data_IF_530852380773
#
_entry.id   IF_530852380773
#
_cell.length_a   1.000
_cell.length_b   1.000
_cell.length_c   1.000
_cell.angle_alpha   90.00
_cell.angle_beta   90.00
_cell.angle_gamma   90.00
#
_symmetry.space_group_name_H-M   'P 1'
#
loop_
_entity.id
_entity.type
_entity.pdbx_description
1 polymer ?
#
# COMPACT_ATOMS: atom_id res chain seq x y z
N UNK A 1 33.97 8.70 4.92
CA UNK A 1 33.53 8.88 3.18
C UNK A 1 32.41 8.09 3.05
N UNK A 2 33.20 6.79 2.56
CA UNK A 2 32.75 5.94 1.96
C UNK A 2 31.12 5.68 2.64
N UNK A 3 30.88 5.49 3.53
CA UNK A 3 29.69 5.27 4.30
C UNK A 3 28.73 6.15 3.82
N UNK A 4 29.14 7.59 4.27
CA UNK A 4 28.07 8.58 4.15
C UNK A 4 27.69 9.06 2.01
N UNK A 5 28.05 8.67 1.56
CA UNK A 5 28.26 8.23 0.07
C UNK A 5 27.08 7.56 -0.43
N UNK A 6 27.28 6.36 0.94
CA UNK A 6 26.40 5.35 0.21
C UNK A 6 25.09 5.41 1.20
N UNK A 7 24.81 5.78 1.51
CA UNK A 7 23.74 6.38 2.53
C UNK A 7 23.02 7.40 1.64
N UNK A 8 23.42 8.37 1.16
CA UNK A 8 22.97 9.67 0.13
C UNK A 8 22.57 8.55 -0.95
N UNK A 9 23.25 7.67 -1.51
CA UNK A 9 22.61 7.10 -2.66
C UNK A 9 21.48 6.26 -2.16
N UNK A 10 21.43 5.60 -1.38
CA UNK A 10 20.37 4.64 -0.80
C UNK A 10 19.01 5.67 -0.53
N UNK A 11 19.03 6.86 -0.35
CA UNK A 11 18.09 8.00 -0.14
C UNK A 11 17.41 8.47 -0.99
N UNK A 12 18.74 8.56 -2.27
CA UNK A 12 18.10 9.14 -3.64
C UNK A 12 17.56 7.86 -4.37
N UNK A 13 17.59 7.47 -3.98
CA UNK A 13 16.73 5.57 -4.69
C UNK A 13 15.79 5.78 -4.07
N UNK A 14 15.20 5.57 -2.74
CA UNK A 14 13.67 5.59 -2.24
C UNK A 14 13.05 6.77 -2.57
N UNK A 15 13.69 7.79 -2.74
CA UNK A 15 13.15 9.40 -3.36
C UNK A 15 12.54 8.60 -4.84
N UNK A 16 13.93 8.49 -5.54
CA UNK A 16 12.63 7.69 -6.79
C UNK A 16 11.81 6.87 -7.38
N UNK A 17 12.11 6.08 -5.96
CA UNK A 17 10.93 4.93 -5.92
C UNK A 17 9.55 5.31 -5.43
N UNK A 18 9.17 6.62 -4.90
CA UNK A 18 8.23 7.64 -4.63
C UNK A 18 8.07 8.30 -6.16
N UNK A 19 8.92 8.77 -6.34
CA UNK A 19 8.50 9.48 -7.86
C UNK A 19 7.72 8.76 -8.84
N UNK A 20 8.40 7.20 -8.82
CA UNK A 20 7.81 6.28 -10.14
C UNK A 20 7.01 5.49 -9.52
N UNK A 21 6.32 5.86 -8.16
CA UNK A 21 5.04 5.01 -7.52
C UNK A 21 4.35 6.22 -8.09
N UNK A 22 4.50 7.50 -7.65
CA UNK A 22 3.42 9.01 -8.06
C UNK A 22 3.06 8.65 -9.56
N UNK A 23 4.35 8.81 -10.52
CA UNK A 23 4.31 8.69 -11.86
C UNK A 23 2.84 7.58 -11.93
N UNK A 24 3.08 6.33 -11.77
CA UNK A 24 2.28 5.30 -12.14
C UNK A 24 0.89 5.09 -11.34
N UNK A 25 0.67 6.00 -10.12
CA UNK A 25 -0.59 6.29 -9.54
C UNK A 25 -1.06 7.22 -10.68
N UNK A 26 -0.66 8.51 -11.24
CA UNK A 26 -1.45 9.68 -12.02
C UNK A 26 -1.93 9.29 -13.53
N UNK A 27 -0.92 7.97 -13.78
CA UNK A 27 -1.17 7.07 -15.51
C UNK A 27 -2.58 6.29 -15.34
N UNK A 28 -2.53 5.65 -13.99
CA UNK A 28 -3.44 5.10 -13.33
C UNK A 28 -4.55 5.97 -13.16
N UNK A 29 -4.78 6.87 -12.52
CA UNK A 29 -5.59 8.47 -12.98
C UNK A 29 -6.33 8.87 -13.81
N UNK A 30 -5.40 9.00 -14.87
CA UNK A 30 -5.37 8.86 -16.35
C UNK A 30 -6.39 8.70 -17.08
N UNK A 31 -6.21 7.01 -16.64
CA UNK A 31 -6.56 5.94 -17.22
C UNK A 31 -8.16 5.91 -17.34
N UNK A 32 -8.32 5.87 -15.81
CA UNK A 32 -9.44 5.52 -14.57
C UNK A 32 -10.68 6.40 -14.64
N UNK A 33 -9.45 7.62 -14.60
CA UNK A 33 -10.69 8.81 -14.11
C UNK A 33 -10.61 9.08 -12.64
N UNK A 34 -10.02 7.84 -12.17
CA UNK A 34 -9.78 8.08 -10.48
C UNK A 34 -8.46 8.00 -9.85
N UNK A 35 -8.69 7.60 -8.79
CA UNK A 35 -7.61 7.09 -8.19
C UNK A 35 -7.71 5.80 -7.89
N UNK A 36 -6.63 4.83 -7.65
CA UNK A 36 -6.55 3.51 -7.38
C UNK A 36 -7.73 3.78 -6.28
N UNK A 37 -7.96 2.45 -5.17
CA UNK A 37 -8.75 2.04 -4.27
C UNK A 37 -7.30 1.84 -3.43
N UNK A 38 -7.69 2.43 -1.83
CA UNK A 38 -6.29 1.70 -1.40
C UNK A 38 -5.94 0.37 -0.90
N UNK A 39 -7.06 0.03 -0.74
CA UNK A 39 -7.48 -1.22 -1.48
C UNK A 39 -8.90 -1.74 -1.33
N UNK A 40 -9.28 -3.20 -2.14
CA UNK A 40 -10.42 -3.19 -2.39
C UNK A 40 -10.96 -4.33 -1.35
N UNK A 41 -12.47 -4.05 -0.77
CA UNK A 41 -12.51 -5.41 0.01
C UNK A 41 -13.36 -6.71 -0.78
N UNK A 42 -13.88 -6.33 -2.36
CA UNK A 42 -14.40 -7.50 -3.02
C UNK A 42 -12.83 -8.65 -3.09
N UNK A 43 -11.59 -8.42 -3.82
CA UNK A 43 -10.60 -8.93 -4.31
C UNK A 43 -9.27 -9.23 -3.36
N UNK A 44 -9.49 -7.90 -2.31
CA UNK A 44 -8.47 -7.94 -1.24
C UNK A 44 -7.15 -7.52 -1.86
N UNK A 45 -7.16 -6.30 -3.17
CA UNK A 45 -5.91 -5.91 -3.77
C UNK A 45 -5.83 -4.63 -3.25
N UNK A 46 -4.31 -4.48 -3.39
CA UNK A 46 -4.63 -3.05 -2.32
C UNK A 46 -3.73 -2.41 -3.76
N UNK A 47 -3.49 -1.16 -4.10
CA UNK A 47 -3.35 0.10 -4.77
C UNK A 47 -1.82 -0.34 -6.03
N UNK A 48 -1.01 -1.02 -4.96
CA UNK A 48 0.17 -1.63 -5.61
C UNK A 48 -0.30 -2.22 -6.86
N UNK A 49 -0.86 -3.07 -6.69
CA UNK A 49 -1.70 -4.18 -7.71
C UNK A 49 -1.96 -3.39 -8.93
N UNK A 50 -3.13 -2.92 -8.68
CA UNK A 50 -4.25 -1.75 -9.61
C UNK A 50 -2.86 -0.86 -10.19
N UNK A 51 -1.85 0.18 -9.93
CA UNK A 51 -0.62 0.58 -10.36
C UNK A 51 0.35 -0.27 -10.76
N UNK A 52 0.30 -2.04 -11.36
CA UNK A 52 1.18 -2.57 -11.91
C UNK A 52 1.68 -2.43 -13.55
N UNK A 53 0.86 -2.46 -14.29
CA UNK A 53 0.88 -2.53 -15.98
C UNK A 53 1.54 -0.43 -15.57
N UNK A 54 1.65 0.17 -15.19
CA UNK A 54 2.63 1.78 -15.12
C UNK A 54 3.59 1.46 -14.75
N UNK A 55 4.24 -0.07 -13.84
CA UNK A 55 5.19 0.21 -13.52
C UNK A 55 5.84 -0.88 -14.40
N UNK A 56 5.32 -0.91 -15.71
CA UNK A 56 6.11 -1.87 -16.86
C UNK A 56 6.15 -3.55 -16.26
N UNK A 57 5.06 -3.82 -15.12
CA UNK A 57 4.63 -5.27 -14.81
C UNK A 57 2.98 -5.68 -15.09
N UNK A 58 2.81 -5.61 -16.40
CA UNK A 58 2.16 -6.00 -16.81
C UNK A 58 1.66 -7.76 -16.90
N UNK A 59 2.92 -8.18 -17.17
CA UNK A 59 2.91 -9.97 -16.88
C UNK A 59 2.17 -10.27 -15.57
N UNK A 60 2.89 -9.64 -14.33
CA UNK A 60 2.68 -9.49 -13.24
C UNK A 60 1.37 -9.55 -12.54
N UNK A 61 0.53 -8.17 -13.12
CA UNK A 61 -1.03 -7.90 -13.22
C UNK A 61 -1.95 -8.88 -13.50
N UNK A 62 -1.25 -9.68 -14.74
CA UNK A 62 -2.32 -10.40 -15.45
C UNK A 62 -2.60 -11.97 -14.90
N UNK A 63 -1.83 -11.89 -13.60
CA UNK A 63 -1.55 -13.35 -13.11
C UNK A 63 -2.33 -13.06 -11.81
N UNK A 64 -2.89 -12.14 -11.37
CA UNK A 64 -3.80 -11.83 -10.52
C UNK A 64 -5.40 -12.30 -10.67
N UNK A 65 -5.92 -12.58 -10.05
CA UNK A 65 -7.29 -13.01 -10.16
C UNK A 65 -7.95 -11.52 -9.20
N UNK A 66 -8.96 -10.61 -9.94
CA UNK A 66 -9.47 -9.49 -9.70
C UNK A 66 -10.78 -9.97 -9.63
N UNK A 67 -11.12 -11.38 -9.62
CA UNK A 67 -12.50 -12.08 -8.76
C UNK A 67 -12.84 -11.45 -7.35
N UNK A 68 -13.91 -12.20 -7.07
CA UNK A 68 -14.52 -12.01 -5.70
C UNK A 68 -13.12 -12.94 -4.46
N UNK A 69 -12.77 -13.02 -3.65
CA UNK A 69 -12.09 -13.91 -2.40
C UNK A 69 -11.01 -13.33 -2.04
N UNK A 70 -10.29 -13.72 -1.38
CA UNK A 70 -9.33 -13.59 -0.02
C UNK A 70 -8.10 -13.16 -1.07
N UNK A 71 -6.66 -12.43 0.13
CA UNK A 71 -5.78 -12.69 -0.83
C UNK A 71 -4.84 -13.67 -0.32
N UNK A 72 -5.04 -14.08 1.22
CA UNK A 72 -4.89 -15.72 1.18
C UNK A 72 -5.71 -16.75 1.29
N UNK A 73 -5.57 -18.08 0.71
CA UNK A 73 -6.62 -18.94 0.85
C UNK A 73 -5.83 -19.84 1.89
N UNK A 74 -6.83 -19.07 3.54
CA UNK A 74 -6.79 -19.85 4.58
C UNK A 74 -7.82 -21.07 4.26
N UNK A 75 -7.73 -21.67 5.05
CA UNK A 75 -8.72 -23.30 5.10
C UNK A 75 -9.92 -23.19 5.45
N UNK A 76 -10.39 -21.52 5.69
CA UNK A 76 -11.87 -21.05 5.85
C UNK A 76 -12.11 -20.13 5.13
N UNK A 77 -11.61 -19.71 3.63
CA UNK A 77 -11.55 -18.69 2.72
C UNK A 77 -11.96 -19.66 1.34
N UNK A 78 -12.91 -18.62 0.53
CA UNK A 78 -13.26 -19.38 -0.54
C UNK A 78 -12.40 -18.18 -1.34
N UNK A 79 -11.88 -19.07 -2.81
CA UNK A 79 -11.19 -18.35 -4.03
C UNK A 79 -9.75 -18.41 -4.30
N UNK A 80 -9.24 -18.37 -5.28
CA UNK A 80 -7.80 -18.55 -5.66
C UNK A 80 -7.23 -17.64 -3.91
N UNK A 81 -5.58 -18.93 -4.13
CA UNK A 81 -4.57 -17.97 -2.66
C UNK A 81 -3.60 -16.82 -3.91
N UNK A 82 -3.84 -15.53 -3.62
CA UNK A 82 -3.61 -14.88 -4.45
C UNK A 82 -1.81 -14.25 -3.40
N UNK A 83 -1.97 -14.97 -2.56
CA UNK A 83 -0.77 -14.03 -1.51
C UNK A 83 0.58 -14.96 -2.11
N UNK A 84 0.78 -15.69 -2.93
CA UNK A 84 1.91 -16.39 -4.19
C UNK A 84 2.55 -15.53 -5.03
N UNK A 85 1.84 -14.36 -5.25
CA UNK A 85 2.20 -13.62 -6.36
C UNK A 85 2.77 -12.53 -5.24
N UNK A 86 2.31 -12.03 -3.77
CA UNK A 86 3.40 -11.43 -2.91
C UNK A 86 5.14 -11.67 -2.59
N UNK A 87 5.66 -12.96 -3.24
CA UNK A 87 6.64 -13.77 -3.61
C UNK A 87 7.17 -13.28 -4.43
N UNK A 88 6.97 -12.09 -5.37
CA UNK A 88 7.84 -11.39 -6.42
C UNK A 88 7.95 -10.00 -5.92
N UNK A 89 9.52 -9.82 -6.04
CA UNK A 89 10.42 -8.76 -5.24
C UNK A 89 9.86 -7.84 -6.32
N UNK A 90 9.43 -6.54 -6.14
CA UNK A 90 9.44 -5.53 -6.71
C UNK A 90 10.14 -4.40 -6.10
N UNK A 91 11.51 -3.94 -6.71
CA UNK A 91 12.11 -2.81 -6.18
C UNK A 91 11.95 -1.52 -5.66
N UNK A 92 10.60 -1.43 -6.89
CA UNK A 92 10.25 -0.04 -6.74
C UNK A 92 9.70 0.26 -5.19
N UNK A 93 8.76 -1.25 -4.44
CA UNK A 93 8.09 -1.35 -3.71
C UNK A 93 9.46 -0.99 -2.41
N UNK A 94 10.68 -1.13 -2.47
CA UNK A 94 11.92 -1.28 -1.61
C UNK A 94 12.37 -0.01 -1.39
N UNK A 95 12.62 0.82 -0.37
CA UNK A 95 13.41 1.45 0.00
C UNK A 95 14.80 0.72 0.58
N UNK A 96 15.84 1.00 -0.18
CA UNK A 96 17.29 0.42 0.46
C UNK A 96 17.79 1.15 1.27
N UNK A 97 17.03 1.87 1.93
CA UNK A 97 17.75 2.33 3.54
C UNK A 97 16.85 1.61 4.72
N UNK A 98 15.98 1.13 4.15
CA UNK A 98 15.01 0.66 5.18
C UNK A 98 15.96 -0.72 5.52
N UNK A 99 15.90 -1.38 6.88
CA UNK A 99 16.17 -2.46 7.35
C UNK A 99 15.56 -3.87 7.43
N UNK A 100 14.71 -3.74 6.66
CA UNK A 100 13.67 -5.40 6.61
C UNK A 100 12.99 -5.25 5.17
N UNK A 101 13.52 -6.33 4.40
CA UNK A 101 13.20 -6.20 3.32
C UNK A 101 12.09 -7.69 3.06
N UNK A 102 11.91 -8.49 4.65
CA UNK A 102 11.03 -9.39 4.48
C UNK A 102 10.33 -9.32 5.53
N UNK A 103 8.92 -9.54 5.37
CA UNK A 103 8.14 -9.04 6.25
C UNK A 103 8.01 -10.73 7.07
N UNK A 104 8.35 -9.99 8.31
CA UNK A 104 7.82 -10.95 9.66
C UNK A 104 6.18 -10.89 10.08
N UNK A 105 5.44 -11.53 9.57
CA UNK A 105 4.52 -12.03 11.04
C UNK A 105 4.53 -12.95 11.51
N UNK A 106 4.23 -12.31 12.95
CA UNK A 106 4.77 -13.51 14.11
C UNK A 106 3.76 -14.82 13.98
N UNK A 107 3.03 -14.58 12.89
CA UNK A 107 2.38 -15.66 12.76
C UNK A 107 2.35 -16.30 11.05
N UNK A 108 3.13 -17.11 11.54
CA UNK A 108 3.72 -18.69 10.41
C UNK A 108 2.49 -19.44 9.86
N UNK A 109 1.18 -18.43 10.22
CA UNK A 109 0.36 -19.32 9.66
C UNK A 109 -0.20 -18.83 8.30
N UNK A 110 -0.03 -17.69 7.88
CA UNK A 110 -0.74 -16.92 6.54
C UNK A 110 0.14 -17.06 5.34
N UNK A 111 1.18 -17.63 5.33
CA UNK A 111 2.09 -18.05 3.97
C UNK A 111 3.02 -18.87 4.58
N UNK A 112 2.74 -20.53 3.39
CA UNK A 112 3.91 -21.32 3.59
C UNK A 112 4.90 -20.64 4.48
N UNK A 113 4.98 -21.65 5.65
CA UNK A 113 5.99 -21.14 6.57
C UNK A 113 7.53 -21.15 6.09
N UNK A 114 7.54 -22.04 4.69
CA UNK A 114 9.00 -22.12 4.06
C UNK A 114 8.87 -21.01 3.24
N UNK A 115 8.37 -19.92 3.09
CA UNK A 115 8.33 -19.09 1.84
C UNK A 115 7.94 -17.48 2.47
N UNK A 116 8.97 -17.03 2.82
CA UNK A 116 8.34 -15.29 3.41
C UNK A 116 8.25 -14.31 2.00
N UNK A 117 6.95 -13.50 2.38
CA UNK A 117 6.72 -12.54 1.60
C UNK A 117 7.42 -11.00 1.65
N UNK A 118 7.77 -10.58 0.74
CA UNK A 118 8.84 -8.75 0.75
C UNK A 118 7.67 -7.95 0.83
N UNK A 119 8.59 -7.33 2.32
CA UNK A 119 8.14 -6.00 2.44
C UNK A 119 7.60 -4.68 1.73
N UNK A 120 6.42 -4.19 1.62
CA UNK A 120 6.49 -2.87 0.85
C UNK A 120 6.82 -1.70 1.77
N UNK A 121 7.28 -1.05 1.49
CA UNK A 121 7.58 0.32 2.26
C UNK A 121 7.15 1.23 2.05
N UNK A 122 6.36 1.29 0.79
CA UNK A 122 5.44 2.83 0.16
C UNK A 122 4.06 2.61 1.12
N UNK A 123 3.63 3.18 1.69
CA UNK A 123 2.07 3.00 1.77
C UNK A 123 1.04 4.45 1.46
N UNK A 124 -0.28 3.85 0.81
CA UNK A 124 -1.35 4.83 0.34
C UNK A 124 -1.39 5.38 1.89
N UNK A 125 -2.02 6.70 1.79
CA UNK A 125 -2.63 7.95 2.87
C UNK A 125 -3.78 7.51 2.71
N UNK A 126 -4.58 6.82 3.77
CA UNK A 126 -6.13 6.84 3.85
C UNK A 126 -6.60 7.91 4.19
N UNK A 127 -5.53 9.09 5.14
CA UNK A 127 -6.47 10.21 5.92
C UNK A 127 -6.12 10.34 7.21
N UNK A 128 -6.26 10.81 8.10
CA UNK A 128 -6.54 11.44 9.42
C UNK A 128 -7.27 10.29 10.17
N UNK A 129 -7.13 10.48 11.17
CA UNK A 129 -7.96 9.49 12.44
C UNK A 129 -7.71 10.08 13.71
N UNK A 130 -9.01 10.47 14.19
CA UNK A 130 -9.12 10.80 15.76
C UNK A 130 -10.04 11.92 15.59
N UNK A 131 -10.16 13.14 16.27
CA UNK A 131 -10.28 14.58 16.24
C UNK A 131 -9.65 15.70 15.79
N UNK A 132 -10.19 16.30 14.81
CA UNK A 132 -9.64 17.00 14.25
C UNK A 132 -9.78 18.36 15.14
N UNK A 133 -8.41 18.79 15.50
CA UNK A 133 -7.80 19.22 16.25
C UNK A 133 -8.84 21.26 16.49
N UNK A 134 -9.12 21.44 14.76
CA UNK A 134 -9.72 23.04 14.13
C UNK A 134 -11.27 23.03 15.35
N UNK A 135 -12.19 21.47 14.50
CA UNK A 135 -13.20 21.69 14.50
C UNK A 135 -13.93 21.15 16.21
N UNK A 136 -13.14 20.29 16.58
CA UNK A 136 -13.52 19.59 17.73
C UNK A 136 -14.44 17.84 17.30
N UNK A 137 -14.29 17.77 15.75
CA UNK A 137 -15.17 16.82 14.89
C UNK A 137 -14.33 15.70 14.93
N UNK A 138 -14.89 14.71 14.81
CA UNK A 138 -14.26 13.05 14.37
C UNK A 138 -13.64 13.33 12.76
N UNK A 139 -12.66 12.69 12.35
CA UNK A 139 -12.28 12.80 11.42
C UNK A 139 -13.08 11.36 10.25
N UNK A 140 -13.79 11.53 8.96
CA UNK A 140 -14.11 10.31 8.49
C UNK A 140 -13.48 9.02 8.66
N UNK A 141 -14.02 7.92 9.52
CA UNK A 141 -13.47 7.05 9.53
C UNK A 141 -14.88 5.38 9.24
N UNK A 142 -14.54 4.01 8.72
CA UNK A 142 -15.40 3.36 9.57
C UNK A 142 -14.53 2.42 10.38
N UNK A 143 -15.38 2.08 11.20
CA UNK A 143 -15.70 1.56 12.27
C UNK A 143 -15.22 0.42 12.12
N UNK A 144 -13.95 -0.87 12.72
CA UNK A 144 -13.99 -1.81 12.13
C UNK A 144 -13.76 -3.26 13.39
N UNK A 145 -14.48 -3.83 14.32
CA UNK A 145 -14.25 -4.38 15.20
C UNK A 145 -13.27 -3.96 16.24
N UNK A 146 -12.03 -4.70 16.76
CA UNK A 146 -11.43 -4.45 18.11
C UNK A 146 -9.99 -4.17 17.20
N UNK A 147 -10.36 -3.36 16.08
CA UNK A 147 -8.78 -2.23 15.33
C UNK A 147 -8.78 -0.99 15.19
N UNK A 148 -10.12 -0.54 15.69
CA UNK A 148 -9.94 0.99 15.90
C UNK A 148 -10.73 1.62 14.37
N UNK A 149 -11.22 0.80 13.33
CA UNK A 149 -12.01 1.51 12.39
C UNK A 149 -10.54 2.27 11.36
N UNK A 150 -10.98 2.22 9.92
CA UNK A 150 -10.22 2.65 8.82
C UNK A 150 -10.46 4.23 8.52
N UNK A 151 -9.21 5.27 8.34
CA UNK A 151 -9.57 6.37 7.91
C UNK A 151 -10.39 6.47 6.46
N UNK A 152 -11.01 7.01 5.95
CA UNK A 152 -11.76 7.48 4.86
C UNK A 152 -11.03 9.26 4.34
N UNK A 153 -10.79 10.07 4.97
CA UNK A 153 -10.47 11.16 4.66
C UNK A 153 -9.28 11.63 3.54
N UNK A 154 -8.19 10.30 3.10
CA UNK A 154 -7.42 10.76 2.49
C UNK A 154 -7.53 10.22 0.66
N UNK A 155 -6.75 9.85 -0.27
CA UNK A 155 -6.98 9.33 -1.73
C UNK A 155 -7.38 8.14 -1.68
N UNK A 156 -5.72 7.67 -0.80
CA UNK A 156 -5.82 5.95 -0.59
C UNK A 156 -6.75 5.29 0.66
N UNK A 157 -8.20 5.25 0.57
CA UNK A 157 -8.13 4.41 1.71
C UNK A 157 -9.17 3.13 1.04
N UNK A 158 -9.62 2.53 1.41
CA UNK A 158 -10.57 1.28 1.66
C UNK A 158 -11.46 1.57 0.93
N UNK A 159 -11.54 0.83 -0.79
CA UNK A 159 -12.43 0.88 -1.78
C UNK A 159 -13.11 2.29 -2.09
N UNK A 160 -11.75 2.92 -2.18
CA UNK A 160 -12.18 4.38 -2.17
C UNK A 160 -12.26 4.89 -3.96
N UNK A 161 -12.99 5.80 -4.14
CA UNK A 161 -13.40 5.90 -6.10
C UNK A 161 -13.03 7.33 -6.04
N UNK A 162 -11.31 7.84 -5.49
CA UNK A 162 -11.37 9.36 -5.12
C UNK A 162 -11.01 10.21 -6.73
N UNK A 163 -12.30 11.01 -6.92
CA UNK A 163 -11.89 11.79 -8.12
C UNK A 163 -11.25 12.74 -8.06
N UNK A 164 -10.35 13.48 -8.89
CA UNK A 164 -8.60 14.60 -8.75
C UNK A 164 -9.94 15.64 -8.34
N UNK A 165 -10.89 15.63 -8.54
CA UNK A 165 -12.07 17.30 -8.89
C UNK A 165 -12.63 17.09 -7.06
N UNK A 166 -12.68 16.30 -6.35
CA UNK A 166 -12.88 16.31 -5.28
C UNK A 166 -11.40 16.42 -3.79
N UNK A 167 -10.42 16.78 -4.43
CA UNK A 167 -9.46 17.05 -3.44
C UNK A 167 -9.11 18.68 -3.28
N UNK A 168 -10.03 18.95 -1.94
CA UNK A 168 -10.27 20.50 -2.23
C UNK A 168 -9.02 21.06 -1.96
N UNK A 169 -7.92 20.43 -1.35
CA UNK A 169 -6.45 21.54 -1.05
C UNK A 169 -5.54 21.20 -2.09
N UNK A 170 -6.06 20.77 -3.16
CA UNK A 170 -5.50 20.67 -4.64
C UNK A 170 -4.54 19.25 -4.43
N UNK A 171 -3.99 19.02 -5.42
CA UNK A 171 -3.45 17.63 -5.62
C UNK A 171 -1.83 17.87 -5.16
N UNK A 172 -1.77 18.97 -5.32
CA UNK A 172 0.23 19.33 -5.12
C UNK A 172 0.14 19.58 -3.36
N UNK A 173 -0.90 19.65 -2.77
CA UNK A 173 -0.72 20.14 -1.25
C UNK A 173 -1.55 18.64 -0.38
N UNK A 174 -1.20 17.49 -1.18
CA UNK A 174 -2.69 16.19 -0.68
C UNK A 174 -1.54 15.27 -0.21
N UNK A 175 -0.76 14.89 0.61
CA UNK A 175 0.29 13.71 0.73
C UNK A 175 -0.58 12.49 0.20
N UNK A 176 -0.04 11.78 -0.91
CA UNK A 176 -0.99 10.37 -1.12
C UNK A 176 -0.13 9.08 -1.05
N UNK A 177 1.04 9.00 -0.62
CA UNK A 177 1.85 7.81 -0.70
C UNK A 177 3.06 8.91 0.20
N UNK A 178 3.10 7.42 1.35
CA UNK A 178 4.42 7.68 2.51
C UNK A 178 5.32 6.78 2.32
N UNK A 179 6.37 6.93 2.76
CA UNK A 179 7.39 6.02 3.00
C UNK A 179 7.64 5.73 4.76
N UNK A 180 7.50 4.42 5.16
CA UNK A 180 7.01 3.81 6.47
C UNK A 180 8.42 3.16 6.78
N UNK A 181 9.89 3.34 7.85
CA UNK A 181 10.27 2.20 8.18
C UNK A 181 9.72 1.38 8.81
N UNK A 182 9.53 0.39 8.46
CA UNK A 182 8.97 -0.94 8.75
C UNK A 182 10.18 -1.26 10.77
N UNK A 183 9.29 -0.76 11.50
CA UNK A 183 10.40 -1.41 12.68
C UNK A 183 10.20 -2.66 13.22
N UNK A 184 10.90 -2.87 14.20
CA UNK A 184 10.87 -4.55 14.21
C UNK A 184 9.92 -5.09 15.23
N UNK A 185 8.60 -4.72 15.07
CA UNK A 185 7.58 -5.21 15.89
C UNK A 185 7.00 -6.50 15.54
N UNK A 186 6.63 -6.80 16.35
CA UNK A 186 6.42 -8.41 16.43
C UNK A 186 4.75 -8.68 16.11
N UNK A 187 4.13 -7.48 16.16
CA UNK A 187 2.60 -7.25 15.79
C UNK A 187 2.42 -5.76 15.25
N UNK A 188 1.97 -6.30 14.13
CA UNK A 188 0.82 -5.01 13.31
C UNK A 188 -0.68 -4.85 14.22
N UNK A 189 -0.68 -4.54 15.33
CA UNK A 189 -1.69 -3.83 15.61
C UNK A 189 -2.35 -2.35 15.11
N UNK A 190 -2.95 -2.55 14.40
CA UNK A 190 -3.57 -1.26 13.28
C UNK A 190 -4.63 -1.04 13.48
#
# INVERSE_FOLDING_TARGET
>A
AVQGAREAARRIQCSNNQKQIGVAVHAYQASMRVFPAGSNTTNQLSWRVFVLPHLEQQALYDRFDFGAGQFNGGTNREGPDKSILALNKMDVYHCPSASRLLASDGSSTLINPTRQTFNAHYYGVAGPKGTNPATGQAYPHVAYGIYGGYAEGGILYRDSMTDPATVRDGLSNTLMVGEIAVPNVSSWTT
#
